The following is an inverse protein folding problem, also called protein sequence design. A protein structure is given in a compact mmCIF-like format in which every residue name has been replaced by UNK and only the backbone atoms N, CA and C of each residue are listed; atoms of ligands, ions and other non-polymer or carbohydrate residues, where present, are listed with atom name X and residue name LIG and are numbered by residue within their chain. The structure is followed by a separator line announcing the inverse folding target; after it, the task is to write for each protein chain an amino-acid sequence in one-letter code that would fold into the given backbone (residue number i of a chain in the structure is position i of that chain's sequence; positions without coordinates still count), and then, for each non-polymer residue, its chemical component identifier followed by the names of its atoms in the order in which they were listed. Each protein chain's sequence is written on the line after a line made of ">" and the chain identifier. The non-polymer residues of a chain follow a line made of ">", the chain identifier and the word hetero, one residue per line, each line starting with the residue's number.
data_IF_676220609092
#
_entry.id   IF_676220609092
#
_cell.length_a   1.000
_cell.length_b   1.000
_cell.length_c   1.000
_cell.angle_alpha   90.00
_cell.angle_beta   90.00
_cell.angle_gamma   90.00
#
_symmetry.space_group_name_H-M   'P 1'
#
loop_
_entity.id
_entity.type
_entity.pdbx_description
1 polymer ?
#
# COMPACT_ATOMS: atom_id res chain seq x y z
N UNK A 1 2.36 -18.69 11.65
CA UNK A 1 3.58 -17.95 11.82
C UNK A 1 3.95 -16.92 10.78
N UNK A 2 4.16 -17.59 9.37
CA UNK A 2 4.09 -16.80 8.28
C UNK A 2 2.94 -16.29 7.53
N UNK A 3 1.78 -16.40 8.17
CA UNK A 3 0.45 -15.73 7.53
C UNK A 3 0.13 -14.19 8.13
N UNK A 4 0.46 -14.40 9.80
CA UNK A 4 0.29 -13.47 10.58
C UNK A 4 1.44 -12.36 9.92
N UNK A 5 2.76 -12.47 9.58
CA UNK A 5 3.74 -12.09 9.47
C UNK A 5 2.98 -11.74 7.99
N UNK A 6 2.52 -12.02 6.60
CA UNK A 6 2.17 -11.52 5.58
C UNK A 6 0.61 -10.41 5.69
N UNK A 7 0.20 -10.68 6.72
CA UNK A 7 -0.98 -9.79 6.86
C UNK A 7 -0.53 -8.46 7.39
N UNK A 8 0.73 -8.58 8.77
CA UNK A 8 1.42 -7.55 9.15
C UNK A 8 1.93 -6.54 7.65
N UNK A 9 2.55 -7.22 6.70
CA UNK A 9 3.23 -6.43 5.65
C UNK A 9 2.17 -5.66 4.96
N UNK A 10 1.22 -6.81 4.39
CA UNK A 10 0.17 -6.01 4.09
C UNK A 10 -0.67 -4.67 4.46
N UNK A 11 -0.46 -4.46 5.79
CA UNK A 11 -1.08 -3.66 7.01
C UNK A 11 -0.06 -2.49 6.30
N UNK A 12 1.24 -2.49 6.80
CA UNK A 12 2.54 -1.92 6.67
C UNK A 12 2.34 -1.06 5.21
N UNK A 13 2.51 -2.23 4.25
CA UNK A 13 1.96 -1.22 2.46
C UNK A 13 1.26 -0.53 2.71
N UNK A 14 -0.25 -0.75 3.02
CA UNK A 14 -1.32 -0.39 3.16
C UNK A 14 -1.24 1.48 3.54
N UNK A 15 -0.80 1.45 4.52
CA UNK A 15 -0.39 2.68 5.34
C UNK A 15 0.63 3.00 4.87
N UNK A 16 1.72 2.73 4.60
CA UNK A 16 2.88 3.75 3.37
C UNK A 16 2.26 4.17 1.99
N UNK A 17 1.62 3.31 1.52
CA UNK A 17 0.37 4.16 0.36
C UNK A 17 -0.35 5.47 0.54
N UNK A 18 -0.77 5.22 1.68
CA UNK A 18 -1.23 6.85 2.08
C UNK A 18 -0.67 7.48 3.02
N UNK A 19 0.28 7.36 3.72
CA UNK A 19 0.71 8.40 4.06
C UNK A 19 2.39 9.18 3.80
N UNK A 20 2.71 8.49 2.63
CA UNK A 20 3.88 8.76 1.10
C UNK A 20 3.43 8.46 -0.12
N UNK A 21 2.38 8.93 -0.50
CA UNK A 21 2.67 8.03 -1.70
C UNK A 21 3.68 9.20 -2.53
N UNK A 22 3.83 10.24 -2.23
CA UNK A 22 4.96 10.65 -3.35
C UNK A 22 6.45 10.23 -3.21
N UNK A 23 6.82 8.88 -1.91
CA UNK A 23 7.56 8.18 -1.97
C UNK A 23 7.52 6.76 -2.95
N UNK A 24 6.02 6.83 -2.90
CA UNK A 24 5.94 5.19 -4.02
C UNK A 24 6.01 5.94 -5.19
N UNK A 25 5.75 6.69 -5.46
CA UNK A 25 5.43 7.41 -6.82
C UNK A 25 7.44 7.60 -7.42
N UNK A 26 8.28 8.24 -6.75
CA UNK A 26 9.51 8.15 -6.35
C UNK A 26 10.26 6.57 -6.81
N UNK A 27 9.35 5.29 -6.04
CA UNK A 27 10.30 4.24 -6.42
C UNK A 27 9.76 3.62 -7.99
N UNK A 28 8.25 3.35 -7.88
CA UNK A 28 7.83 2.88 -9.55
C UNK A 28 8.04 3.66 -10.24
N UNK A 29 8.37 5.25 -10.33
CA UNK A 29 9.11 5.89 -11.92
C UNK A 29 10.75 6.17 -11.83
N UNK A 30 11.58 5.62 -10.70
CA UNK A 30 13.28 5.77 -10.68
C UNK A 30 13.47 5.68 -11.70
N UNK A 31 13.17 4.41 -12.55
CA UNK A 31 13.76 4.29 -14.02
C UNK A 31 13.35 4.70 -15.04
N UNK A 32 11.91 4.92 -14.93
CA UNK A 32 11.37 5.71 -15.96
C UNK A 32 11.02 7.24 -16.02
N UNK A 33 11.39 7.76 -15.55
CA UNK A 33 10.80 9.16 -14.98
C UNK A 33 11.92 9.84 -14.61
N UNK A 34 12.89 10.91 -15.13
CA UNK A 34 13.91 11.93 -14.49
C UNK A 34 13.14 12.82 -13.56
N UNK A 35 12.26 13.37 -13.65
CA UNK A 35 11.65 14.44 -13.18
C UNK A 35 10.53 14.83 -12.78
N UNK A 36 9.48 13.96 -13.45
CA UNK A 36 8.17 14.00 -13.64
C UNK A 36 7.50 14.13 -12.19
N UNK A 37 6.30 15.10 -12.26
CA UNK A 37 5.82 15.28 -10.95
C UNK A 37 4.68 14.21 -10.82
N UNK A 38 4.42 13.66 -9.29
CA UNK A 38 3.29 12.71 -9.64
C UNK A 38 1.72 13.41 -9.27
N UNK A 39 0.94 13.17 -10.10
CA UNK A 39 -0.33 13.96 -10.70
C UNK A 39 -1.18 14.06 -9.71
N UNK A 40 -2.21 14.75 -9.02
CA UNK A 40 -3.51 14.46 -7.58
C UNK A 40 -4.10 13.26 -8.37
N UNK A 41 -4.41 12.59 -9.38
CA UNK A 41 -4.93 11.78 -9.74
C UNK A 41 -4.35 10.40 -9.33
N UNK A 42 -2.77 10.29 -9.25
CA UNK A 42 -1.45 9.16 -8.60
C UNK A 42 -1.90 9.55 -6.90
N UNK A 43 -2.18 10.55 -6.35
CA UNK A 43 -2.30 10.60 -4.80
C UNK A 43 -3.37 9.76 -5.14
N UNK A 44 -4.47 10.22 -4.78
CA UNK A 44 -5.84 9.74 -5.03
C UNK A 44 -5.95 8.25 -5.52
N UNK A 45 -5.38 7.78 -6.03
CA UNK A 45 -5.21 6.29 -6.42
C UNK A 45 -4.50 5.65 -5.61
N UNK A 46 -3.46 6.36 -5.19
CA UNK A 46 -2.31 5.82 -4.67
C UNK A 46 -2.84 5.75 -2.87
N UNK A 47 -3.79 6.18 -2.61
CA UNK A 47 -4.28 6.19 -1.25
C UNK A 47 -5.69 5.43 -1.08
N UNK A 48 -6.30 5.05 -2.59
CA UNK A 48 -7.13 4.29 -2.43
C UNK A 48 -6.78 2.98 -2.62
N UNK A 49 -5.69 2.96 -3.24
CA UNK A 49 -4.99 1.27 -3.22
C UNK A 49 -4.83 0.78 -1.67
N UNK A 50 -3.91 1.97 -1.34
CA UNK A 50 -3.64 1.51 0.63
C UNK A 50 -4.89 1.81 1.39
N UNK A 51 -5.74 2.28 1.14
CA UNK A 51 -6.73 1.88 1.96
C UNK A 51 -7.88 0.52 1.31
N UNK A 52 -7.91 0.10 0.53
CA UNK A 52 -8.42 -1.22 0.38
C UNK A 52 -7.19 -2.37 0.47
N UNK A 53 -6.03 -2.26 0.81
CA UNK A 53 -5.13 -3.13 1.28
C UNK A 53 -4.90 -3.26 2.80
N UNK A 54 -5.16 -1.70 3.60
CA UNK A 54 -5.73 -1.97 4.92
C UNK A 54 -7.07 -2.69 5.28
N UNK A 55 -7.59 -2.68 4.53
CA UNK A 55 -9.26 -3.19 4.81
C UNK A 55 -9.37 -5.00 4.15
N UNK A 56 -8.38 -5.11 3.46
CA UNK A 56 -7.68 -6.33 2.97
C UNK A 56 -7.22 -7.26 4.23
N UNK A 57 -6.15 -6.58 5.02
CA UNK A 57 -5.39 -6.96 5.99
C UNK A 57 -6.42 -7.24 6.86
N UNK A 58 -7.45 -6.74 7.06
CA UNK A 58 -8.10 -7.21 8.54
C UNK A 58 -9.19 -8.60 7.90
N UNK A 59 -9.65 -8.72 6.72
CA UNK A 59 -10.26 -9.29 6.66
C UNK A 59 -9.19 -10.62 5.85
N UNK A 60 -8.42 -10.74 5.68
CA UNK A 60 -7.44 -11.93 5.70
C UNK A 60 -6.77 -12.00 7.52
N UNK A 61 -6.49 -11.21 7.87
CA UNK A 61 -6.06 -11.34 9.36
C UNK A 61 -7.39 -12.08 10.35
N UNK A 62 -8.87 -11.66 9.95
CA UNK A 62 -9.69 -12.70 10.75
C UNK A 62 -9.93 -14.01 10.30
N UNK A 63 -9.40 -14.21 9.30
CA UNK A 63 -9.89 -15.73 8.59
C UNK A 63 -8.31 -16.25 9.16
N UNK A 64 -7.83 -15.99 8.95
CA UNK A 64 -6.20 -16.45 9.71
C UNK A 64 -6.20 -17.27 11.22
N UNK A 65 -6.47 -16.33 11.70
CA UNK A 65 -6.84 -16.12 12.77
C UNK A 65 -8.20 -16.92 13.97
N UNK A 66 -9.62 -17.25 12.91
CA UNK A 66 -10.45 -17.27 13.66
C UNK A 66 -11.22 -18.11 12.91
N UNK A 67 -11.02 -19.17 11.32
CA UNK A 67 -10.65 -19.84 11.03
C UNK A 67 -9.80 -20.94 10.49
#
# INVERSE_FOLDING_TARGET
>A
MIEILQVLCMFAIGVFLIAKPDLVWKIENFLYVKDGSPTQFYFILARSCGGIAIICSFVFGYVVLFE
#
